data_IF_692507994997
#
_entry.id   IF_692507994997
#
_cell.length_a   1.000
_cell.length_b   1.000
_cell.length_c   1.000
_cell.angle_alpha   90.00
_cell.angle_beta   90.00
_cell.angle_gamma   90.00
#
_symmetry.space_group_name_H-M   'P 1'
#
loop_
_entity.id
_entity.type
_entity.pdbx_description
1 polymer ?
#
# COMPACT_ATOMS: atom_id res chain seq x y z
N UNK A 1 -10.98 28.77 10.10
CA UNK A 1 -10.61 27.80 10.87
C UNK A 1 -9.26 26.67 10.51
N UNK A 2 -8.25 27.05 10.87
CA UNK A 2 -7.04 26.05 10.23
C UNK A 2 -6.97 24.49 10.71
N UNK A 3 -7.64 24.07 10.05
CA UNK A 3 -7.64 22.39 10.47
C UNK A 3 -6.14 22.14 10.17
N UNK A 4 -4.99 22.32 10.84
CA UNK A 4 -3.74 21.19 11.19
C UNK A 4 -4.09 20.40 10.59
N UNK A 5 -4.35 19.79 8.91
CA UNK A 5 -4.88 18.16 8.87
C UNK A 5 -3.09 17.81 9.28
N UNK A 6 -3.56 16.36 10.84
CA UNK A 6 -2.07 16.06 10.81
C UNK A 6 -1.56 15.16 9.88
N UNK A 7 -0.19 15.55 9.43
CA UNK A 7 0.56 14.62 8.46
C UNK A 7 0.67 13.29 9.33
N UNK A 8 -0.31 12.30 8.52
CA UNK A 8 -0.19 11.10 9.28
C UNK A 8 0.57 10.69 8.45
N UNK A 9 1.52 9.65 9.05
CA UNK A 9 2.96 9.25 8.68
C UNK A 9 2.80 7.82 9.08
N UNK A 10 2.72 6.79 8.65
CA UNK A 10 2.91 4.97 8.55
C UNK A 10 3.80 5.03 8.08
N UNK A 11 4.57 3.91 9.10
CA UNK A 11 5.57 3.02 8.86
C UNK A 11 5.42 1.83 8.42
N UNK A 12 5.68 1.40 7.05
CA UNK A 12 5.12 0.32 6.14
C UNK A 12 6.26 -0.62 5.80
N UNK A 13 6.36 -1.88 5.43
CA UNK A 13 6.88 -2.32 4.49
C UNK A 13 6.68 -2.51 3.36
N UNK A 14 7.30 -2.27 2.15
CA UNK A 14 6.94 -2.45 1.09
C UNK A 14 7.29 -4.04 0.23
N UNK A 15 6.43 -4.45 0.17
CA UNK A 15 6.53 -6.09 -0.22
C UNK A 15 6.54 -6.91 -1.72
N UNK A 16 5.80 -6.11 -2.17
CA UNK A 16 4.91 -5.97 -3.89
C UNK A 16 4.47 -5.51 -4.61
N UNK A 17 4.65 -4.90 -5.84
CA UNK A 17 4.02 -4.37 -6.98
C UNK A 17 3.36 -5.29 -7.93
N UNK A 18 2.54 -5.29 -8.30
CA UNK A 18 2.15 -5.63 -9.41
C UNK A 18 0.86 -4.82 -10.19
N UNK A 19 1.58 -5.44 -11.56
CA UNK A 19 0.33 -4.65 -12.39
C UNK A 19 -0.69 -5.78 -12.77
N UNK A 20 -1.92 -4.83 -13.06
CA UNK A 20 -3.07 -5.90 -12.70
C UNK A 20 -3.22 -5.81 -14.79
N UNK A 21 -3.46 -7.28 -15.11
CA UNK A 21 -3.55 -7.37 -16.46
C UNK A 21 -4.54 -8.43 -16.48
N UNK A 22 -5.27 -8.65 -17.87
CA UNK A 22 -6.21 -9.43 -18.09
C UNK A 22 -5.74 -10.65 -17.88
N UNK A 23 -5.05 -11.12 -18.25
CA UNK A 23 -4.10 -12.46 -18.13
C UNK A 23 -4.47 -13.27 -16.34
N UNK A 24 -3.56 -12.57 -15.95
CA UNK A 24 -2.86 -13.59 -14.84
C UNK A 24 -3.28 -12.68 -13.39
N UNK A 25 -2.96 -11.46 -13.19
CA UNK A 25 -3.46 -11.01 -12.41
C UNK A 25 -5.02 -9.64 -12.14
N UNK A 26 -5.85 -10.12 -11.87
CA UNK A 26 -7.06 -9.30 -12.54
C UNK A 26 -7.72 -8.45 -10.82
N UNK A 27 -7.25 -9.14 -9.59
CA UNK A 27 -8.02 -9.02 -8.40
C UNK A 27 -6.61 -8.63 -7.52
N UNK A 28 -6.89 -7.83 -6.29
CA UNK A 28 -6.10 -7.55 -4.84
C UNK A 28 -5.68 -8.98 -4.57
N UNK A 29 -6.31 -9.92 -4.60
CA UNK A 29 -6.59 -11.67 -3.98
C UNK A 29 -5.22 -12.21 -4.65
N UNK A 30 -5.73 -11.79 -5.66
CA UNK A 30 -4.68 -12.44 -7.03
C UNK A 30 -2.89 -11.99 -6.56
N UNK A 31 -2.86 -10.46 -6.33
CA UNK A 31 -1.54 -10.50 -6.06
C UNK A 31 -1.15 -10.75 -4.67
N UNK A 32 -2.06 -10.80 -4.12
CA UNK A 32 -1.76 -11.73 -2.26
C UNK A 32 -1.29 -12.99 -2.80
N UNK A 33 -1.94 -13.52 -2.83
CA UNK A 33 -1.33 -14.77 -3.90
C UNK A 33 -0.95 -15.04 -4.34
N UNK A 34 -0.32 -14.36 -5.39
CA UNK A 34 1.13 -13.85 -5.91
C UNK A 34 2.25 -13.40 -4.99
N UNK A 35 2.36 -12.83 -3.95
CA UNK A 35 3.06 -12.09 -2.74
C UNK A 35 3.44 -13.45 -1.99
N UNK A 36 2.45 -14.58 -1.53
CA UNK A 36 2.63 -15.50 -0.79
C UNK A 36 3.63 -16.49 -1.84
N UNK A 37 3.41 -16.79 -2.88
CA UNK A 37 4.02 -17.94 -4.01
C UNK A 37 5.58 -17.35 -3.75
N UNK A 38 5.67 -15.83 -3.61
CA UNK A 38 7.05 -15.65 -4.17
C UNK A 38 8.20 -15.37 -2.65
N UNK A 39 7.33 -15.19 -1.69
CA UNK A 39 7.89 -15.35 -0.21
C UNK A 39 7.96 -16.88 0.41
N UNK A 40 6.93 -17.77 -0.27
CA UNK A 40 7.39 -19.65 0.31
C UNK A 40 8.92 -19.33 -0.72
N UNK A 41 9.20 -18.73 -1.70
CA UNK A 41 10.66 -19.32 -2.33
C UNK A 41 11.67 -18.36 -2.14
N UNK A 42 11.47 -17.61 -0.93
CA UNK A 42 12.29 -16.64 -0.58
C UNK A 42 12.75 -15.25 -1.81
N UNK A 43 11.92 -15.35 -2.19
CA UNK A 43 11.88 -14.14 -3.60
C UNK A 43 11.23 -12.82 -2.90
N UNK A 44 10.63 -12.96 -1.94
CA UNK A 44 10.19 -11.11 -1.36
C UNK A 44 11.47 -10.54 -0.69
N UNK A 45 11.70 -9.15 -0.78
CA UNK A 45 12.51 -8.31 0.08
C UNK A 45 11.55 -7.16 0.18
N UNK A 46 11.23 -7.06 1.33
CA UNK A 46 10.61 -5.95 1.87
C UNK A 46 11.71 -4.84 1.88
N UNK A 47 11.08 -3.68 1.82
CA UNK A 47 11.51 -2.21 2.18
C UNK A 47 10.67 -1.48 2.74
N UNK A 48 11.15 -0.92 3.79
CA UNK A 48 11.11 -0.37 5.42
C UNK A 48 10.90 1.36 4.50
N UNK A 49 9.67 1.41 4.62
CA UNK A 49 9.15 3.38 4.08
C UNK A 49 8.08 3.64 5.31
N UNK A 50 7.98 5.36 4.96
CA UNK A 50 7.04 5.75 5.33
C UNK A 50 6.10 6.11 4.10
N UNK A 51 4.55 5.66 4.50
CA UNK A 51 3.70 6.08 3.99
C UNK A 51 2.90 7.61 4.45
N UNK A 52 2.65 8.05 3.47
CA UNK A 52 2.16 9.60 4.08
C UNK A 52 1.38 10.35 2.55
N UNK A 53 0.33 11.13 3.72
CA UNK A 53 -0.56 11.59 2.75
C UNK A 53 -0.23 13.51 2.77
N UNK A 54 -0.15 13.76 1.96
CA UNK A 54 0.71 15.16 1.86
C UNK A 54 0.27 15.80 0.55
N UNK A 55 0.14 17.27 0.67
CA UNK A 55 -0.14 18.27 -0.93
C UNK A 55 -0.78 17.40 -1.27
N UNK A 56 -1.94 16.86 -1.41
CA UNK A 56 -2.72 16.09 -2.21
C UNK A 56 -2.43 14.50 -2.65
N UNK A 57 -1.30 14.21 -2.46
CA UNK A 57 -0.57 12.92 -2.97
C UNK A 57 -0.68 11.98 -1.69
N UNK A 58 -0.43 10.54 -1.93
CA UNK A 58 0.48 9.81 -0.85
C UNK A 58 1.73 9.58 -1.50
N UNK A 59 2.78 9.26 -0.89
CA UNK A 59 3.99 9.75 -0.67
C UNK A 59 4.21 8.61 0.08
N UNK A 60 5.09 8.12 -0.86
CA UNK A 60 6.47 6.76 0.01
C UNK A 60 7.44 7.78 -0.14
N UNK A 61 7.76 7.61 1.15
CA UNK A 61 9.42 8.01 1.82
C UNK A 61 10.43 7.33 2.19
N UNK A 62 11.80 7.26 1.59
CA UNK A 62 12.71 6.42 2.38
C UNK A 62 12.68 6.91 3.86
N UNK A 63 13.12 5.73 4.87
CA UNK A 63 12.87 6.30 6.32
C UNK A 63 14.76 6.94 6.97
N UNK A 64 15.23 6.60 6.02
CA UNK A 64 17.22 6.83 6.34
C UNK A 64 16.78 8.21 5.94
N UNK A 65 16.76 8.45 4.57
CA UNK A 65 17.23 9.30 3.63
C UNK A 65 16.26 10.67 3.91
N UNK A 66 15.03 10.33 4.24
CA UNK A 66 13.83 10.94 4.16
C UNK A 66 13.35 11.99 2.62
N UNK A 67 14.21 11.51 1.88
CA UNK A 67 13.27 11.56 0.48
C UNK A 67 12.43 10.88 0.00
N UNK A 68 11.82 11.46 -1.10
CA UNK A 68 10.56 10.85 -1.81
C UNK A 68 11.19 9.91 -2.77
N UNK A 69 10.28 8.11 -2.19
CA UNK A 69 10.64 7.43 -3.90
C UNK A 69 9.53 7.87 -4.55
N UNK A 70 8.44 7.80 -3.98
CA UNK A 70 7.52 7.47 -4.80
C UNK A 70 6.37 8.52 -4.73
N UNK A 71 5.39 9.17 -5.49
CA UNK A 71 4.13 9.92 -5.40
C UNK A 71 2.71 9.86 -5.98
N UNK A 72 1.97 9.10 -5.48
CA UNK A 72 0.94 9.38 -6.25
C UNK A 72 -0.15 10.02 -6.05
N UNK A 73 -1.12 10.73 -6.73
CA UNK A 73 -1.69 12.09 -6.57
C UNK A 73 -2.81 11.03 -5.89
N UNK A 74 -3.72 11.60 -4.84
CA UNK A 74 -4.80 11.08 -4.54
C UNK A 74 -6.31 11.01 -5.58
N UNK A 75 -5.97 11.70 -7.03
CA UNK A 75 -7.00 11.40 -7.68
C UNK A 75 -6.74 10.00 -8.69
N UNK A 76 -5.71 9.52 -8.46
CA UNK A 76 -4.69 7.81 -9.04
C UNK A 76 -5.26 7.16 -8.16
N UNK A 77 -5.62 7.15 -6.94
CA UNK A 77 -5.62 5.85 -6.14
C UNK A 77 -7.42 5.71 -6.16
N UNK A 78 -7.50 4.67 -6.63
CA UNK A 78 -8.49 3.88 -6.57
C UNK A 78 -9.28 2.94 -5.31
N UNK A 79 -8.46 2.86 -5.03
CA UNK A 79 -8.78 1.89 -3.67
C UNK A 79 -7.62 1.68 -2.95
N UNK A 80 -7.95 1.44 -1.25
CA UNK A 80 -7.25 1.55 -0.37
C UNK A 80 -7.78 0.13 0.79
N UNK A 81 -7.25 -0.88 1.06
CA UNK A 81 -7.95 -2.04 1.12
C UNK A 81 -6.77 -2.57 2.56
N UNK A 82 -7.42 -2.83 3.70
CA UNK A 82 -6.61 -3.74 4.73
C UNK A 82 -6.86 -5.02 4.89
N UNK A 83 -5.84 -6.12 4.20
CA UNK A 83 -6.05 -7.33 4.46
C UNK A 83 -5.70 -8.18 5.70
N UNK A 84 -6.48 -8.39 6.89
CA UNK A 84 -6.09 -8.64 7.39
C UNK A 84 -6.08 -10.55 7.84
N UNK A 85 -5.11 -10.75 8.94
CA UNK A 85 -4.95 -12.38 9.10
C UNK A 85 -4.82 -13.29 7.46
N UNK A 86 -3.34 -12.77 7.17
CA UNK A 86 -3.39 -13.01 5.43
C UNK A 86 -1.47 -13.97 6.02
N UNK A 87 -1.96 -14.62 7.21
CA UNK A 87 -1.23 -16.14 7.31
C UNK A 87 -0.15 -15.70 7.64
N UNK A 88 1.22 -15.16 6.60
CA UNK A 88 2.50 -15.05 7.25
C UNK A 88 2.76 -13.33 7.85
N UNK A 89 1.58 -12.84 7.57
CA UNK A 89 1.63 -11.04 7.40
C UNK A 89 0.35 -10.49 8.64
N UNK A 90 0.79 -9.85 9.29
CA UNK A 90 -0.47 -9.54 10.66
C UNK A 90 -1.33 -8.72 9.78
N UNK A 91 -0.87 -7.53 9.10
CA UNK A 91 -1.99 -6.79 8.14
C UNK A 91 -1.43 -6.25 6.66
N UNK A 92 -1.84 -6.57 5.75
CA UNK A 92 -1.65 -6.00 4.45
C UNK A 92 -2.54 -4.91 3.99
N UNK A 93 -1.84 -3.98 3.91
CA UNK A 93 -2.13 -2.46 3.00
C UNK A 93 -1.95 -2.89 1.59
N UNK A 94 -3.21 -3.11 0.56
CA UNK A 94 -3.33 -2.75 -0.62
C UNK A 94 -3.31 -1.07 -1.15
N UNK A 95 -3.10 -1.18 -2.09
CA UNK A 95 -3.30 0.48 -2.52
C UNK A 95 -3.15 0.25 -3.83
N UNK A 96 -4.66 0.38 -4.64
CA UNK A 96 -4.38 0.22 -6.38
C UNK A 96 -4.48 1.47 -6.57
N UNK A 97 -3.84 2.04 -7.13
CA UNK A 97 -3.40 2.76 -8.37
C UNK A 97 -3.76 2.83 -9.81
N UNK A 98 -4.04 3.75 -10.32
CA UNK A 98 -4.04 4.08 -11.86
C UNK A 98 -3.66 5.32 -12.45
N UNK A 99 -2.54 5.63 -12.91
CA UNK A 99 -2.12 6.70 -12.75
C UNK A 99 -2.55 7.07 -14.64
N UNK A 100 -2.79 8.29 -14.87
CA UNK A 100 -3.20 9.02 -15.81
C UNK A 100 -2.24 8.39 -17.21
N UNK A 101 -0.79 8.50 -16.57
CA UNK A 101 0.24 7.92 -17.66
C UNK A 101 0.00 6.67 -17.70
N UNK A 102 -0.22 5.77 -17.51
CA UNK A 102 -0.30 4.30 -17.29
C UNK A 102 -1.85 3.77 -17.76
N UNK A 103 -1.69 3.25 -18.54
CA UNK A 103 -3.00 2.47 -18.98
C UNK A 103 -3.70 1.61 -18.29
N UNK A 104 -2.92 1.16 -17.42
CA UNK A 104 -3.30 -0.35 -16.49
C UNK A 104 -3.11 0.50 -15.02
N UNK A 105 -3.81 -0.35 -14.06
CA UNK A 105 -4.01 -0.26 -13.18
C UNK A 105 -2.35 -1.05 -12.09
N UNK A 106 -1.73 -0.83 -10.86
CA UNK A 106 -1.23 -1.01 -10.13
C UNK A 106 -1.64 -1.32 -8.97
N UNK A 107 -1.26 -2.69 -8.46
CA UNK A 107 -1.69 -2.74 -6.33
C UNK A 107 -0.22 -2.80 -6.24
N UNK A 108 -0.24 -2.05 -5.51
CA UNK A 108 1.19 -1.79 -4.05
C UNK A 108 0.54 -2.78 -2.75
N UNK A 109 1.48 -3.57 -2.41
CA UNK A 109 1.19 -4.71 -1.13
C UNK A 109 2.09 -3.70 -0.43
N UNK A 110 1.92 -3.17 0.88
CA UNK A 110 2.67 -3.35 2.37
C UNK A 110 2.62 -3.84 3.03
N UNK A 111 3.26 -4.36 4.20
CA UNK A 111 2.55 -4.93 5.90
C UNK A 111 2.62 -3.51 6.23
N UNK A 112 1.58 -3.72 7.17
CA UNK A 112 1.92 -2.78 8.18
C UNK A 112 1.62 -3.35 9.92
N UNK A 113 1.75 -2.79 10.91
CA UNK A 113 2.55 -3.68 11.94
C UNK A 113 1.33 -2.97 13.12
N UNK A 114 0.73 -1.28 12.85
CA UNK A 114 -0.02 -0.72 13.13
C UNK A 114 -1.42 -1.42 13.01
N UNK A 115 -1.78 -1.88 12.51
CA UNK A 115 -2.97 -2.52 12.16
C UNK A 115 -3.26 -3.52 12.79
N UNK A 116 -2.72 -3.95 13.80
CA UNK A 116 -3.08 -4.71 14.95
C UNK A 116 -4.86 -4.85 14.97
N UNK A 117 -5.66 -5.39 14.52
CA UNK A 117 -6.98 -6.07 15.07
C UNK A 117 -7.90 -4.83 16.02
N UNK A 118 -7.97 -3.55 15.29
CA UNK A 118 -9.44 -2.79 16.26
C UNK A 118 -9.81 -1.26 15.69
N UNK A 119 -8.35 -0.78 14.53
CA UNK A 119 -8.84 0.91 14.10
C UNK A 119 -9.66 0.70 13.09
N UNK A 120 -10.18 -0.18 11.99
CA UNK A 120 -11.22 -0.01 10.92
C UNK A 120 -12.47 0.69 11.68
N UNK A 121 -13.05 0.79 12.92
CA UNK A 121 -14.33 0.94 13.39
C UNK A 121 -14.65 2.64 13.24
N UNK A 122 -13.91 3.70 12.99
CA UNK A 122 -13.40 5.12 13.22
C UNK A 122 -13.99 6.06 11.25
N UNK A 123 -14.14 5.10 9.89
CA UNK A 123 -14.51 6.02 9.64
C UNK A 123 -15.84 6.19 9.33
N UNK A 124 -16.32 6.07 10.36
CA UNK A 124 -18.21 5.82 9.78
C UNK A 124 -19.08 5.85 11.37
N UNK A 125 -18.82 7.19 11.74
CA UNK A 125 -19.58 7.46 12.38
C UNK A 125 -19.91 8.95 12.58
#
# INVERSE_FOLDING_TARGET
VNKQVRNVEYRVEHLFSCELDQKDLKTVDDCISRLKLLDARGRVWGQEMILQVKNGSLQLMDIEAKEELESFSLSSILDCQAVINSCVYSSILSVTVQEKSKRRRSVLLFQCDEFGVSSCENLGS
#
